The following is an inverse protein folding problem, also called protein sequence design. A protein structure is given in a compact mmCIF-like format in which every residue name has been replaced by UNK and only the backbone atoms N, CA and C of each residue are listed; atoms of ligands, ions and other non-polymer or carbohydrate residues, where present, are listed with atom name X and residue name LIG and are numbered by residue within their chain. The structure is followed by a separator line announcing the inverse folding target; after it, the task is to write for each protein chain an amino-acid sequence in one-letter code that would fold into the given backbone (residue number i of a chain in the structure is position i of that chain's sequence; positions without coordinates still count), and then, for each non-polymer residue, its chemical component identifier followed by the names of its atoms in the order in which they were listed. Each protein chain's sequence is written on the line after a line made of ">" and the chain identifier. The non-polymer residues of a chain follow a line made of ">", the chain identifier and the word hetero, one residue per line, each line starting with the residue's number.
data_IF_883203147563
#
_entry.id   IF_883203147563
#
_cell.length_a   1.000
_cell.length_b   1.000
_cell.length_c   1.000
_cell.angle_alpha   90.00
_cell.angle_beta   90.00
_cell.angle_gamma   90.00
#
_symmetry.space_group_name_H-M   'P 1'
#
loop_
_entity.id
_entity.type
_entity.pdbx_description
1 polymer ?
#
# COMPACT_ATOMS: atom_id res chain seq x y z
N UNK A 1 -3.41 -3.32 -28.73
CA UNK A 1 -1.73 -2.97 -29.21
C UNK A 1 -1.47 -2.57 -28.45
N UNK A 2 -1.74 -1.16 -28.10
CA UNK A 2 -0.72 -0.38 -27.27
C UNK A 2 -0.62 -1.08 -25.91
N UNK A 3 -1.76 -1.59 -25.37
CA UNK A 3 -1.48 -2.26 -23.99
C UNK A 3 -0.43 -3.22 -23.95
N UNK A 4 -0.59 -4.19 -24.72
CA UNK A 4 0.69 -4.91 -24.89
C UNK A 4 2.16 -4.60 -25.06
N UNK A 5 2.59 -3.35 -25.90
CA UNK A 5 3.71 -2.87 -26.56
C UNK A 5 4.19 -1.66 -25.42
N UNK A 6 3.13 -1.53 -24.05
CA UNK A 6 3.37 -0.57 -23.23
C UNK A 6 3.67 -1.68 -21.73
N UNK A 7 2.71 -2.53 -21.54
CA UNK A 7 3.46 -3.75 -20.46
C UNK A 7 4.86 -4.66 -20.93
N UNK A 8 5.47 -4.58 -21.74
CA UNK A 8 6.35 -5.43 -22.19
C UNK A 8 7.81 -4.00 -21.80
N UNK A 9 7.20 -2.83 -22.38
CA UNK A 9 8.16 -1.60 -21.73
C UNK A 9 8.38 -1.39 -21.02
N UNK A 10 7.38 -1.74 -19.61
CA UNK A 10 7.23 -2.16 -18.70
C UNK A 10 8.35 -2.43 -17.35
N UNK A 11 7.76 -3.95 -18.35
CA UNK A 11 8.33 -5.08 -17.69
C UNK A 11 10.14 -5.22 -18.20
N UNK A 12 10.28 -4.20 -19.23
CA UNK A 12 11.67 -4.13 -19.99
C UNK A 12 12.57 -3.57 -18.96
N UNK A 13 11.78 -2.03 -18.40
CA UNK A 13 11.94 -0.81 -17.66
C UNK A 13 12.17 -1.74 -16.42
N UNK A 14 11.50 -2.52 -15.86
CA UNK A 14 11.88 -3.76 -14.49
C UNK A 14 13.08 -4.33 -14.76
N UNK A 15 13.21 -5.05 -15.76
CA UNK A 15 14.78 -5.68 -15.89
C UNK A 15 15.80 -5.58 -16.33
N UNK A 16 15.59 -4.11 -16.98
CA UNK A 16 16.50 -2.78 -17.06
C UNK A 16 17.21 -2.27 -16.14
N UNK A 17 16.23 -2.11 -14.62
CA UNK A 17 16.59 -1.58 -13.47
C UNK A 17 17.25 -2.66 -12.24
N UNK A 18 16.61 -3.61 -12.80
CA UNK A 18 17.01 -4.73 -11.81
C UNK A 18 18.55 -4.79 -12.77
N UNK A 19 18.82 -4.93 -13.63
CA UNK A 19 20.87 -5.30 -14.11
C UNK A 19 21.33 -3.57 -14.03
N UNK A 20 20.76 -2.76 -13.75
CA UNK A 20 21.64 -1.32 -13.55
C UNK A 20 21.73 -1.30 -11.80
N UNK A 21 20.97 -1.81 -11.19
CA UNK A 21 21.06 -2.13 -9.73
C UNK A 21 22.23 -3.73 -9.33
N UNK A 22 22.16 -4.32 -10.16
CA UNK A 22 23.15 -5.58 -10.54
C UNK A 22 24.80 -4.99 -10.71
N UNK A 23 24.82 -3.83 -11.38
CA UNK A 23 26.04 -3.20 -11.76
C UNK A 23 26.14 -1.95 -10.97
N UNK A 24 25.02 -1.48 -10.34
CA UNK A 24 25.52 -0.40 -9.22
C UNK A 24 25.55 1.13 -9.93
N UNK A 25 24.64 0.88 -11.70
CA UNK A 25 24.64 2.23 -12.00
C UNK A 25 23.66 3.16 -11.59
N UNK A 26 23.96 3.91 -10.58
CA UNK A 26 23.00 4.80 -10.17
C UNK A 26 22.08 5.74 -10.80
N UNK A 27 22.92 7.00 -11.65
CA UNK A 27 22.56 7.67 -12.65
C UNK A 27 21.69 6.82 -13.52
N UNK A 28 21.77 5.67 -14.07
CA UNK A 28 21.18 5.27 -15.20
C UNK A 28 19.80 4.57 -14.15
N UNK A 29 19.92 3.92 -12.87
CA UNK A 29 18.65 3.64 -12.37
C UNK A 29 17.48 4.69 -12.45
N UNK A 30 18.20 5.94 -12.14
CA UNK A 30 17.72 7.36 -11.85
C UNK A 30 16.98 8.01 -12.79
N UNK A 31 17.35 8.04 -14.19
CA UNK A 31 17.11 8.04 -15.47
C UNK A 31 15.71 7.39 -15.53
N UNK A 32 16.09 6.06 -15.60
CA UNK A 32 15.02 5.17 -16.07
C UNK A 32 13.45 5.59 -15.24
N UNK A 33 13.54 5.43 -14.10
CA UNK A 33 12.78 5.92 -12.72
C UNK A 33 11.56 6.95 -13.56
N UNK A 34 12.77 8.27 -13.76
CA UNK A 34 12.02 9.49 -14.02
C UNK A 34 11.58 9.13 -15.54
N UNK A 35 12.23 8.75 -16.62
CA UNK A 35 11.34 8.33 -17.96
C UNK A 35 10.30 7.57 -17.57
N UNK A 36 9.89 6.31 -16.30
CA UNK A 36 8.92 5.71 -16.11
C UNK A 36 7.44 6.53 -15.58
N UNK A 37 8.08 7.34 -15.21
CA UNK A 37 7.03 8.50 -14.36
C UNK A 37 6.27 9.52 -15.11
N UNK A 38 7.37 9.91 -16.03
CA UNK A 38 7.09 10.66 -17.48
C UNK A 38 5.47 9.58 -18.49
N UNK A 39 6.28 8.46 -18.93
CA UNK A 39 5.43 7.49 -19.56
C UNK A 39 4.48 7.24 -18.92
N UNK A 40 4.31 7.02 -17.15
CA UNK A 40 3.08 6.97 -16.57
C UNK A 40 1.77 7.95 -16.86
N UNK A 41 2.30 9.33 -16.89
CA UNK A 41 1.41 10.59 -17.01
C UNK A 41 1.18 10.65 -18.47
N UNK A 42 1.96 10.36 -19.22
CA UNK A 42 1.61 11.12 -20.46
C UNK A 42 0.99 9.96 -21.54
N UNK A 43 1.37 8.84 -21.61
CA UNK A 43 0.69 7.77 -22.25
C UNK A 43 0.01 7.15 -21.19
N UNK A 44 -0.39 6.72 -20.26
CA UNK A 44 -1.26 5.28 -19.51
C UNK A 44 -2.60 6.31 -19.41
N UNK A 45 -3.48 6.18 -19.93
CA UNK A 45 -4.98 6.35 -19.79
C UNK A 45 -5.73 5.46 -19.23
N UNK A 46 -5.06 4.01 -19.68
CA UNK A 46 -6.41 3.04 -19.26
C UNK A 46 -6.42 2.60 -17.68
N UNK A 47 -7.32 3.22 -17.06
CA UNK A 47 -7.34 2.44 -15.73
C UNK A 47 -6.54 1.30 -14.79
N UNK A 48 -7.06 0.25 -16.06
CA UNK A 48 -6.57 -1.07 -15.54
C UNK A 48 -4.78 -1.10 -15.65
N UNK A 49 -4.10 -0.54 -16.78
CA UNK A 49 -3.29 -0.46 -17.28
C UNK A 49 -2.10 0.35 -16.31
N UNK A 50 -3.05 1.32 -15.62
CA UNK A 50 -2.03 2.29 -14.37
C UNK A 50 -2.12 1.27 -13.28
N UNK A 51 -3.37 1.19 -12.97
CA UNK A 51 -2.69 0.65 -11.45
C UNK A 51 -1.85 -0.82 -11.71
N UNK A 52 -1.83 -1.49 -12.64
CA UNK A 52 -0.23 -2.10 -13.21
C UNK A 52 1.10 -1.59 -13.40
N UNK A 53 1.25 -0.50 -14.01
CA UNK A 53 2.49 0.38 -13.96
C UNK A 53 2.61 1.01 -12.62
N UNK A 54 1.97 1.54 -12.02
CA UNK A 54 1.99 1.96 -10.47
C UNK A 54 2.41 0.47 -9.67
N UNK A 55 1.54 -0.26 -9.65
CA UNK A 55 2.11 -1.41 -8.76
C UNK A 55 3.99 -2.33 -9.02
N UNK A 56 4.09 -1.83 -10.70
CA UNK A 56 5.32 -2.82 -11.00
C UNK A 56 6.31 -1.63 -10.72
N UNK A 57 5.89 -0.06 -10.55
CA UNK A 57 7.35 1.05 -10.31
C UNK A 57 7.73 1.01 -8.70
N UNK A 58 6.65 1.06 -7.90
CA UNK A 58 6.63 0.82 -6.67
C UNK A 58 7.25 -0.44 -6.15
N UNK A 59 6.90 -1.60 -6.98
CA UNK A 59 7.81 -3.43 -6.55
C UNK A 59 8.90 -2.60 -7.06
N UNK A 60 9.48 -2.09 -8.47
CA UNK A 60 10.95 -1.69 -8.99
C UNK A 60 11.64 -0.88 -7.70
N UNK A 61 10.94 0.47 -7.22
CA UNK A 61 11.98 1.14 -6.32
C UNK A 61 11.75 0.50 -5.17
N UNK A 62 10.78 -0.53 -4.24
CA UNK A 62 11.02 -0.97 -3.47
C UNK A 62 12.32 -2.23 -3.51
N UNK A 63 12.79 -2.76 -4.51
CA UNK A 63 14.10 -3.27 -4.92
C UNK A 63 15.36 -3.07 -5.24
N UNK A 64 15.25 -1.55 -5.21
CA UNK A 64 16.82 -0.89 -5.55
C UNK A 64 17.59 -0.53 -4.51
N UNK A 65 18.76 -0.89 -4.47
CA UNK A 65 19.44 -1.00 -3.32
C UNK A 65 20.75 0.00 -3.93
N UNK A 66 21.02 0.33 -5.38
CA UNK A 66 21.50 1.19 -5.87
C UNK A 66 21.68 2.67 -5.72
N UNK A 67 20.41 2.85 -4.92
CA UNK A 67 20.14 4.63 -5.21
C UNK A 67 20.11 4.90 -4.01
N UNK A 68 21.11 5.98 -4.08
CA UNK A 68 21.64 6.92 -2.40
C UNK A 68 20.62 7.43 -2.19
N UNK A 69 20.82 7.81 -0.54
CA UNK A 69 19.24 8.14 0.41
C UNK A 69 18.45 9.53 -0.68
N UNK A 70 19.13 10.81 -1.07
CA UNK A 70 18.55 11.59 -1.79
C UNK A 70 17.72 11.24 -2.75
N UNK A 71 18.71 10.76 -3.52
CA UNK A 71 17.46 9.90 -5.65
C UNK A 71 16.74 9.11 -4.90
N UNK A 72 16.72 8.59 -3.83
CA UNK A 72 15.33 7.65 -3.20
C UNK A 72 14.82 8.21 -2.75
N UNK A 73 14.87 9.64 -1.91
CA UNK A 73 13.56 10.12 -1.12
C UNK A 73 13.02 10.97 -2.37
N UNK A 74 13.42 11.59 -3.34
CA UNK A 74 13.25 12.16 -4.04
C UNK A 74 12.43 11.13 -5.26
N UNK A 75 13.17 9.94 -6.40
CA UNK A 75 12.08 8.82 -6.23
C UNK A 75 10.47 8.70 -5.64
N UNK A 76 10.79 8.41 -4.28
CA UNK A 76 10.01 7.92 -3.24
C UNK A 76 8.77 8.73 -3.13
N UNK A 77 9.29 10.31 -2.86
CA UNK A 77 8.53 11.63 -2.87
C UNK A 77 7.62 11.79 -4.32
N UNK A 78 8.32 11.34 -5.48
CA UNK A 78 7.29 11.38 -6.70
C UNK A 78 6.64 10.30 -6.98
N UNK A 79 6.73 9.16 -6.65
CA UNK A 79 6.30 8.15 -6.54
C UNK A 79 4.75 8.34 -5.88
N UNK A 80 5.35 8.74 -4.16
CA UNK A 80 4.26 9.05 -3.43
C UNK A 80 3.48 9.97 -3.94
N UNK A 81 3.63 11.35 -4.76
CA UNK A 81 3.39 12.26 -5.09
C UNK A 81 2.46 12.04 -6.58
N UNK A 82 2.65 11.35 -7.03
CA UNK A 82 1.92 11.10 -8.31
C UNK A 82 0.77 10.42 -7.75
N UNK A 83 0.68 9.55 -6.86
CA UNK A 83 -0.06 8.53 -6.44
C UNK A 83 -1.33 9.46 -4.82
N UNK A 84 -0.46 10.21 -4.35
CA UNK A 84 -0.98 11.31 -2.90
C UNK A 84 -1.15 12.50 -3.58
N UNK A 85 -0.73 13.36 -4.26
CA UNK A 85 -0.79 14.63 -4.78
C UNK A 85 -1.89 15.00 -5.95
N UNK A 86 -2.27 13.48 -6.71
CA UNK A 86 -3.49 13.41 -7.57
C UNK A 86 -4.72 13.63 -6.19
N UNK A 87 -4.57 13.72 -5.53
CA UNK A 87 -5.34 13.74 -4.67
C UNK A 87 -6.88 14.97 -5.20
N UNK A 88 -6.43 16.08 -5.03
CA UNK A 88 -7.11 16.55 -5.77
C UNK A 88 -7.43 17.29 -7.24
N UNK A 89 -6.30 17.47 -7.92
CA UNK A 89 -5.98 17.47 -9.17
C UNK A 89 -6.04 16.74 -10.75
N UNK A 90 -5.62 15.32 -10.00
CA UNK A 90 -6.21 14.32 -11.11
C UNK A 90 -7.32 13.52 -10.62
N UNK A 91 -8.56 14.70 -11.08
CA UNK A 91 -10.14 14.35 -11.33
C UNK A 91 -10.09 13.00 -12.38
N UNK A 92 -9.11 12.19 -12.65
CA UNK A 92 -9.08 11.27 -13.85
C UNK A 92 -8.94 10.13 -13.98
N UNK A 93 -8.38 9.60 -13.22
CA UNK A 93 -7.92 7.81 -13.72
C UNK A 93 -7.76 7.11 -12.68
N UNK A 94 -8.22 6.84 -11.26
CA UNK A 94 -8.19 5.81 -10.31
C UNK A 94 -9.53 5.43 -9.56
N UNK A 95 -9.81 4.76 -9.54
CA UNK A 95 -11.58 4.41 -8.17
C UNK A 95 -10.51 4.25 -7.01
N UNK A 96 -11.63 5.02 -6.11
CA UNK A 96 -10.76 4.93 -5.18
C UNK A 96 -10.64 4.04 -4.38
N UNK A 97 -11.22 2.44 -4.20
CA UNK A 97 -9.80 1.58 -3.90
C UNK A 97 -8.66 1.08 -4.54
N UNK A 98 -8.56 1.42 -5.69
CA UNK A 98 -7.27 1.41 -6.69
C UNK A 98 -6.28 2.50 -5.88
N UNK A 99 -6.55 3.62 -5.78
CA UNK A 99 -6.10 4.62 -4.64
C UNK A 99 -5.56 4.28 -3.36
N UNK A 100 -6.62 3.81 -2.49
CA UNK A 100 -6.78 2.97 -1.39
C UNK A 100 -5.28 2.42 -1.24
N UNK A 101 -5.35 1.23 -2.55
CA UNK A 101 -4.51 0.19 -2.95
C UNK A 101 -2.80 0.78 -2.75
N UNK A 102 -2.46 1.47 -3.89
CA UNK A 102 -1.79 2.00 -4.34
C UNK A 102 -0.66 2.88 -2.92
N UNK A 103 -2.09 3.43 -1.82
CA UNK A 103 -1.11 4.17 -0.97
C UNK A 103 -0.43 3.70 0.05
N UNK A 104 -1.06 2.55 0.36
CA UNK A 104 -0.63 1.77 1.37
C UNK A 104 0.29 0.69 0.88
N UNK A 105 0.37 0.38 -0.73
CA UNK A 105 1.90 -0.24 -1.10
C UNK A 105 2.91 0.76 -0.74
N UNK A 106 2.61 2.16 -0.91
CA UNK A 106 3.99 3.25 -0.56
C UNK A 106 4.63 3.27 0.78
N UNK A 107 3.85 2.69 1.20
CA UNK A 107 4.08 2.92 2.96
C UNK A 107 5.52 1.64 2.71
N UNK A 108 5.80 0.48 1.76
CA UNK A 108 6.79 -0.15 1.79
C UNK A 108 8.59 0.89 1.66
N UNK A 109 7.81 2.11 0.73
CA UNK A 109 8.90 1.91 -0.13
C UNK A 109 10.25 3.06 1.64
N UNK A 110 9.50 3.31 2.70
CA UNK A 110 9.57 3.76 3.37
C UNK A 110 10.08 2.83 4.86
N UNK A 111 10.30 1.81 4.62
CA UNK A 111 10.68 0.98 5.51
C UNK A 111 10.97 -0.73 4.72
N UNK A 112 12.53 -0.80 4.72
CA UNK A 112 12.87 -2.26 4.07
C UNK A 112 13.87 -2.67 5.28
N UNK A 113 13.54 -4.05 4.94
CA UNK A 113 13.78 -5.18 6.28
C UNK A 113 15.49 -5.27 5.89
N UNK A 114 16.58 -4.81 5.49
CA UNK A 114 17.76 -4.61 5.41
C UNK A 114 18.58 -4.14 6.39
N UNK A 115 20.01 -4.40 6.60
CA UNK A 115 20.81 -4.08 7.14
C UNK A 115 21.09 -2.62 7.68
N UNK A 116 21.04 -2.05 6.54
CA UNK A 116 21.05 -0.52 6.24
C UNK A 116 19.68 0.08 5.37
N UNK A 117 18.28 -0.41 5.50
CA UNK A 117 17.25 -0.52 4.92
C UNK A 117 16.72 0.61 5.58
N UNK A 118 15.94 1.76 4.42
CA UNK A 118 15.23 2.99 5.32
C UNK A 118 14.12 2.29 6.01
N UNK A 119 14.18 2.89 7.76
CA UNK A 119 13.35 2.66 8.33
C UNK A 119 12.56 3.77 8.74
N UNK A 120 11.93 4.83 8.05
CA UNK A 120 10.53 5.88 8.58
C UNK A 120 9.31 5.88 8.70
N UNK A 121 9.16 5.13 10.39
CA UNK A 121 8.60 4.64 10.76
C UNK A 121 6.85 5.60 10.66
N UNK A 122 7.47 7.01 10.40
CA UNK A 122 6.61 8.10 10.90
C UNK A 122 6.07 8.58 9.20
N UNK A 123 6.80 8.45 8.70
CA UNK A 123 6.03 7.96 6.70
C UNK A 123 5.60 7.14 6.68
N UNK A 124 5.51 5.24 6.85
CA UNK A 124 4.58 4.36 6.43
C UNK A 124 3.38 4.79 7.61
N UNK A 125 3.19 5.40 8.65
CA UNK A 125 2.21 5.38 8.96
C UNK A 125 1.48 6.84 8.85
N UNK A 126 1.80 7.64 7.63
CA UNK A 126 1.53 8.88 6.82
C UNK A 126 0.98 8.02 5.81
N UNK A 127 1.08 6.91 5.54
CA UNK A 127 1.01 6.48 4.18
C UNK A 127 -0.48 5.65 4.36
N UNK A 128 -0.53 4.64 5.77
CA UNK A 128 -1.48 4.00 6.10
C UNK A 128 -2.52 4.45 6.80
N UNK A 129 -3.08 5.68 7.18
CA UNK A 129 -3.36 6.52 7.79
C UNK A 129 -4.57 7.29 6.30
N UNK A 130 -3.54 7.60 5.06
CA UNK A 130 -4.02 8.05 4.32
C UNK A 130 -5.09 7.04 3.46
N UNK A 131 -4.53 6.18 3.39
CA UNK A 131 -5.44 5.21 2.85
C UNK A 131 -6.39 4.29 3.91
N UNK A 132 -6.81 4.86 5.07
CA UNK A 132 -7.36 4.64 5.98
C UNK A 132 -8.59 6.16 5.60
N UNK A 133 -8.17 7.01 5.57
CA UNK A 133 -8.90 7.60 4.78
C UNK A 133 -10.08 7.52 3.74
N UNK A 134 -8.68 7.41 2.69
CA UNK A 134 -9.57 7.24 1.23
C UNK A 134 -10.53 5.61 1.58
N UNK A 135 -9.99 4.63 2.25
CA UNK A 135 -10.70 4.20 2.41
C UNK A 135 -13.12 4.21 3.09
N UNK A 136 -12.11 5.13 4.14
CA UNK A 136 -13.87 5.90 4.53
C UNK A 136 -14.68 6.00 3.78
N UNK A 137 -13.80 7.48 3.00
CA UNK A 137 -14.40 8.00 2.02
C UNK A 137 -14.86 6.97 0.67
N UNK A 138 -14.56 6.35 0.10
CA UNK A 138 -15.03 5.14 -0.49
C UNK A 138 -16.50 4.33 0.24
N UNK A 139 -16.37 4.13 1.37
CA UNK A 139 -17.44 3.41 2.36
C UNK A 139 -18.64 4.49 2.37
N UNK A 140 -18.42 6.24 3.04
CA UNK A 140 -19.41 7.30 2.70
C UNK A 140 -20.28 7.18 1.25
N UNK A 141 -19.58 7.20 0.10
CA UNK A 141 -19.75 7.00 -1.18
C UNK A 141 -20.42 5.57 -1.72
N UNK A 142 -20.48 4.68 -1.27
CA UNK A 142 -21.04 3.58 -1.43
C UNK A 142 -22.50 4.26 -0.46
N UNK A 143 -22.52 4.07 0.62
CA UNK A 143 -24.04 4.37 1.53
C UNK A 143 -24.62 5.45 0.80
N UNK A 144 -23.73 6.73 0.22
CA UNK A 144 -24.16 7.68 -0.25
C UNK A 144 -25.62 7.14 -1.73
N UNK A 145 -25.03 5.69 -2.86
CA UNK A 145 -25.05 6.18 -3.40
C UNK A 145 -26.36 4.99 -3.67
N UNK A 146 -26.01 3.75 -3.07
CA UNK A 146 -26.94 2.42 -2.95
C UNK A 146 -27.92 2.25 -1.67
N UNK A 147 -27.52 3.16 -0.53
CA UNK A 147 -27.74 2.74 0.53
C UNK A 147 -27.33 2.04 1.64
N UNK A 148 -25.51 1.94 1.09
CA UNK A 148 -25.60 0.41 1.70
C UNK A 148 -23.42 0.36 2.20
N UNK A 149 -23.32 -0.16 2.91
CA UNK A 149 -22.25 0.17 3.31
C UNK A 149 -21.06 -0.86 2.39
N UNK A 150 -19.67 0.12 1.72
CA UNK A 150 -19.29 0.01 0.84
C UNK A 150 -18.71 -2.26 1.24
N UNK A 151 -17.82 -2.87 0.12
CA UNK A 151 -16.77 -3.69 0.79
C UNK A 151 -15.96 -3.52 1.95
N UNK A 152 -15.95 -4.18 3.24
CA UNK A 152 -15.17 -3.74 4.33
C UNK A 152 -13.56 -4.38 3.90
N UNK A 153 -13.74 -4.84 2.94
CA UNK A 153 -12.15 -5.44 2.05
C UNK A 153 -10.85 -4.51 2.46
N UNK A 154 -11.42 -3.76 2.13
CA UNK A 154 -9.92 -2.39 1.87
C UNK A 154 -9.33 -1.99 3.48
N UNK A 155 -10.45 -2.31 4.54
CA UNK A 155 -9.87 -2.04 5.67
C UNK A 155 -9.21 -3.40 6.71
N UNK A 156 -10.11 -3.89 5.94
CA UNK A 156 -8.78 -5.78 6.41
C UNK A 156 -7.60 -5.87 5.44
N UNK A 157 -7.68 -5.33 4.36
CA UNK A 157 -6.15 -5.08 3.93
C UNK A 157 -5.37 -4.23 4.27
N UNK A 158 -5.68 -3.00 5.17
CA UNK A 158 -5.16 -2.15 5.82
C UNK A 158 -4.81 -2.34 7.07
N UNK A 159 -5.88 -3.40 8.01
CA UNK A 159 -5.43 -3.62 8.44
C UNK A 159 -3.87 -4.76 9.09
N UNK A 160 -4.16 -5.54 7.50
CA UNK A 160 -2.80 -6.83 7.58
C UNK A 160 -1.64 -5.83 6.83
N UNK A 161 -1.64 -4.59 6.88
CA UNK A 161 -0.31 -3.60 6.45
C UNK A 161 0.17 -2.66 7.69
N UNK A 162 -0.72 -2.63 8.72
CA UNK A 162 -0.65 -2.66 10.20
C UNK A 162 0.19 -3.73 10.69
N UNK A 163 -0.12 -5.04 11.00
CA UNK A 163 0.03 -6.08 11.33
C UNK A 163 1.56 -6.26 10.71
N UNK A 164 1.70 -6.12 9.84
CA UNK A 164 3.09 -6.88 9.19
C UNK A 164 4.00 -5.32 9.92
N UNK A 165 3.63 -3.97 9.80
CA UNK A 165 4.97 -3.29 9.94
C UNK A 165 5.12 -3.20 11.93
N UNK A 166 4.10 -3.58 12.56
CA UNK A 166 4.04 -3.73 13.63
C UNK A 166 5.21 -5.01 14.31
N UNK A 167 5.18 -6.17 13.42
CA UNK A 167 5.94 -7.53 13.61
C UNK A 167 7.10 -6.60 12.92
N UNK A 168 7.28 -6.25 12.21
CA UNK A 168 8.71 -5.57 11.54
C UNK A 168 9.43 -4.32 12.58
N UNK A 169 8.56 -3.85 13.97
CA UNK A 169 9.42 -3.41 15.02
C UNK A 169 8.85 -2.13 14.77
N UNK A 170 7.63 -1.14 13.89
CA UNK A 170 8.03 -0.29 13.61
C UNK A 170 7.09 0.46 14.93
N UNK A 171 7.82 1.26 15.61
CA UNK A 171 7.43 1.91 17.01
C UNK A 171 6.09 2.77 16.99
N UNK A 172 5.83 3.65 15.40
CA UNK A 172 4.49 4.47 15.16
C UNK A 172 3.23 3.35 14.75
N UNK A 173 3.43 2.22 14.42
CA UNK A 173 2.50 1.14 14.66
C UNK A 173 2.22 0.45 16.00
N UNK A 174 0.92 0.57 16.66
CA UNK A 174 0.83 0.28 17.96
C UNK A 174 -0.22 -0.68 17.98
N UNK A 175 -0.42 -1.26 19.11
CA UNK A 175 -1.40 -2.14 19.24
C UNK A 175 -2.77 -1.56 19.45
N UNK A 176 -2.82 -0.25 20.35
CA UNK A 176 -4.18 0.28 20.25
C UNK A 176 -4.53 0.63 18.92
N UNK A 177 -3.44 1.16 18.05
CA UNK A 177 -4.24 1.67 16.71
C UNK A 177 -4.94 0.66 15.78
N UNK A 178 -4.03 -1.00 15.73
CA UNK A 178 -4.63 -2.36 15.46
C UNK A 178 -5.86 -2.48 16.21
N UNK A 179 -6.18 -1.90 17.41
CA UNK A 179 -7.38 -2.43 17.86
C UNK A 179 -8.45 -1.96 17.71
N UNK A 180 -7.96 -0.39 17.04
CA UNK A 180 -9.27 0.59 16.71
C UNK A 180 -9.74 0.22 15.24
N UNK A 181 -8.50 -0.33 14.70
CA UNK A 181 -9.07 -0.96 13.06
C UNK A 181 -9.55 -2.19 13.25
N UNK A 182 -9.41 -3.26 14.12
CA UNK A 182 -9.99 -4.44 14.29
C UNK A 182 -11.87 -3.68 14.68
N UNK A 183 -12.07 -3.07 15.73
CA UNK A 183 -13.44 -2.71 16.61
C UNK A 183 -14.25 -2.08 14.97
N UNK A 184 -13.50 -1.33 14.10
CA UNK A 184 -13.98 -0.21 12.92
C UNK A 184 -14.94 -1.59 12.10
N UNK A 185 -13.52 -2.40 11.67
CA UNK A 185 -14.06 -3.52 10.36
C UNK A 185 -15.19 -4.53 11.34
N UNK A 186 -15.03 -4.67 12.50
CA UNK A 186 -15.89 -5.80 13.25
C UNK A 186 -17.50 -5.02 13.44
N UNK A 187 -17.55 -3.52 13.66
CA UNK A 187 -18.82 -2.34 13.44
C UNK A 187 -18.80 -2.59 11.94
N UNK A 188 -18.56 -2.22 11.09
CA UNK A 188 -18.80 -2.05 9.72
C UNK A 188 -19.57 -3.39 8.90
N UNK A 189 -18.88 -4.86 9.85
CA UNK A 189 -19.64 -5.82 9.38
C UNK A 189 -20.90 -6.43 9.78
N UNK A 190 -20.93 -5.67 11.88
CA UNK A 190 -22.32 -6.12 11.69
C UNK A 190 -23.59 -5.02 11.90
N UNK A 191 -23.03 -3.73 10.67
CA UNK A 191 -24.19 -2.72 10.41
C UNK A 191 -25.16 -3.50 9.74
N UNK A 192 -26.33 -3.21 9.43
CA UNK A 192 -27.21 -3.37 8.97
C UNK A 192 -27.55 -3.27 7.49
N UNK A 193 -26.68 -1.86 6.94
CA UNK A 193 -26.36 -1.46 5.69
C UNK A 193 -25.58 -2.02 5.01
N UNK A 194 -24.63 -2.90 5.35
CA UNK A 194 -23.30 -3.74 4.84
C UNK A 194 -23.78 -4.74 3.94
N UNK A 195 -23.39 -4.71 2.65
CA UNK A 195 -23.62 -5.69 1.85
C UNK A 195 -23.07 -7.26 2.65
N UNK A 196 -23.46 -8.31 2.20
CA UNK A 196 -22.94 -9.51 2.96
C UNK A 196 -21.55 -10.02 2.23
N UNK A 197 -20.30 -9.80 2.19
CA UNK A 197 -19.21 -10.52 1.32
C UNK A 197 -18.71 -11.64 1.92
N UNK A 198 -18.72 -12.75 1.83
CA UNK A 198 -18.22 -14.15 2.15
C UNK A 198 -17.03 -14.27 2.13
N UNK A 199 -16.43 -13.56 1.17
CA UNK A 199 -14.72 -13.16 1.13
C UNK A 199 -14.19 -12.12 1.47
N UNK A 200 -14.41 -10.90 1.75
CA UNK A 200 -14.37 -10.55 3.07
C UNK A 200 -14.17 -10.56 4.48
N UNK A 201 -15.59 -11.66 5.06
CA UNK A 201 -15.69 -12.14 6.28
C UNK A 201 -14.46 -13.15 6.47
N UNK A 202 -14.04 -13.97 5.59
CA UNK A 202 -13.49 -15.15 5.70
C UNK A 202 -12.23 -14.46 5.54
N UNK A 203 -11.83 -13.49 4.78
CA UNK A 203 -9.95 -12.58 4.79
C UNK A 203 -10.24 -11.99 6.34
N UNK A 204 -11.28 -11.22 6.77
CA UNK A 204 -11.02 -11.06 8.36
C UNK A 204 -10.83 -12.41 9.21
N UNK A 205 -11.72 -13.06 9.40
CA UNK A 205 -11.66 -13.88 10.34
C UNK A 205 -10.48 -14.79 10.26
N UNK A 206 -9.85 -15.31 9.01
CA UNK A 206 -8.37 -15.41 8.86
C UNK A 206 -7.28 -14.37 9.33
N UNK A 207 -7.14 -13.07 9.38
CA UNK A 207 -6.54 -12.08 9.58
C UNK A 207 -7.01 -12.08 11.76
N UNK A 208 -8.24 -12.50 11.89
CA UNK A 208 -8.29 -12.64 13.71
C UNK A 208 -7.49 -13.43 14.24
N UNK A 209 -7.82 -15.34 13.22
CA UNK A 209 -6.85 -16.41 13.75
C UNK A 209 -5.67 -15.48 13.63
N UNK A 210 -4.77 -15.49 12.97
CA UNK A 210 -3.92 -14.43 12.74
C UNK A 210 -3.09 -14.27 14.00
N UNK A 211 -3.92 -13.01 14.76
CA UNK A 211 -3.52 -12.23 15.53
C UNK A 211 -3.52 -13.23 17.11
N UNK A 212 -4.66 -14.06 16.97
CA UNK A 212 -4.64 -15.23 18.27
C UNK A 212 -3.58 -16.21 18.00
N UNK A 213 -3.38 -16.39 16.88
CA UNK A 213 -1.75 -17.62 16.96
C UNK A 213 -0.63 -16.59 17.41
N UNK A 214 -0.42 -15.69 16.98
CA UNK A 214 0.61 -15.15 17.78
C UNK A 214 0.59 -14.25 19.15
N UNK A 215 -0.39 -14.12 19.38
CA UNK A 215 -0.91 -14.54 20.74
C UNK A 215 -0.18 -15.73 21.48
N UNK A 216 -0.20 -16.72 20.84
CA UNK A 216 -0.03 -18.04 21.48
C UNK A 216 1.13 -18.27 21.72
N UNK A 217 1.68 -17.82 20.71
CA UNK A 217 3.19 -18.22 20.74
C UNK A 217 4.09 -18.19 21.60
N UNK A 218 3.64 -16.99 22.99
CA UNK A 218 4.65 -16.65 24.04
C UNK A 218 5.68 -15.70 23.98
N UNK A 219 6.73 -15.54 24.53
CA UNK A 219 7.71 -14.71 24.56
C UNK A 219 7.55 -13.24 23.66
N UNK A 220 8.32 -12.41 23.81
CA UNK A 220 8.38 -10.93 23.49
C UNK A 220 7.07 -10.53 22.29
N UNK A 221 7.05 -11.66 21.29
CA UNK A 221 5.71 -11.80 20.49
C UNK A 221 4.60 -11.62 20.79
N UNK A 222 4.76 -12.66 22.21
CA UNK A 222 3.00 -12.82 22.41
C UNK A 222 2.40 -11.77 23.60
N UNK A 223 3.25 -11.25 24.09
CA UNK A 223 3.52 -9.85 25.03
C UNK A 223 3.09 -8.42 24.22
N UNK A 224 3.64 -8.31 22.98
CA UNK A 224 3.43 -7.04 21.88
C UNK A 224 1.84 -7.40 21.32
N UNK A 225 1.15 -8.41 21.22
CA UNK A 225 -0.18 -8.99 20.70
C UNK A 225 -0.87 -8.63 21.73
N UNK A 226 -0.59 -8.93 23.33
CA UNK A 226 -1.22 -9.34 23.84
C UNK A 226 -2.66 -8.45 24.58
N UNK A 227 -2.17 -7.13 23.97
CA UNK A 227 -3.18 -5.61 24.30
C UNK A 227 -4.61 -6.00 23.43
N UNK A 228 -4.11 -6.55 22.50
CA UNK A 228 -5.27 -6.28 20.95
C UNK A 228 -6.13 -7.21 21.43
N UNK A 229 -7.37 -6.92 21.70
CA UNK A 229 -8.57 -7.56 22.13
C UNK A 229 -9.38 -8.10 20.28
N UNK A 230 -9.47 -9.60 20.65
CA UNK A 230 -10.17 -10.29 19.64
C UNK A 230 -10.93 -11.32 19.37
#
# INVERSE_FOLDING_TARGET
>A
MLNYAFLTSFLLFYDHNQAANDYDLEPVAYEFFTQAFILYEEEVVDSKAQVTAMHLIIGALQRMNVLGVENRDTLTHKATGVIVLAYPYSAKLLKRPDQCRAVYACSHLFWVDEKDGIKDGERVLLCLKRALRIANAAQQMANAVSGTSGPVTLFVEILNKYLYFFEKGNPQVTSAAIQGLVELITNEMQSDSTTPDPASEAFFASTIRYIQFQKQKGGVVGEKFGPIKV
#
